data_IF_971031107095
#
_entry.id   IF_971031107095
#
_cell.length_a   1.000
_cell.length_b   1.000
_cell.length_c   1.000
_cell.angle_alpha   90.00
_cell.angle_beta   90.00
_cell.angle_gamma   90.00
#
_symmetry.space_group_name_H-M   'P 1'
#
loop_
_entity.id
_entity.type
_entity.pdbx_description
1 polymer ?
#
# COMPACT_ATOMS: atom_id res chain seq x y z
N UNK A 1 -5.59 -15.78 -2.46
CA UNK A 1 -7.06 -16.30 -2.11
C UNK A 1 -7.62 -15.82 -0.63
N UNK A 2 -6.75 -16.77 0.36
CA UNK A 2 -6.79 -16.75 1.52
C UNK A 2 -6.33 -15.55 2.00
N UNK A 3 -4.96 -14.94 1.79
CA UNK A 3 -4.59 -13.64 2.49
C UNK A 3 -5.28 -12.35 1.97
N UNK A 4 -5.87 -12.47 0.85
CA UNK A 4 -6.68 -11.25 0.51
C UNK A 4 -8.46 -11.20 1.48
N UNK A 5 -8.67 -12.13 1.59
CA UNK A 5 -9.64 -13.05 2.44
C UNK A 5 -9.09 -12.13 3.98
N UNK A 6 -8.14 -12.80 4.57
CA UNK A 6 -7.43 -12.65 5.69
C UNK A 6 -6.86 -11.14 6.23
N UNK A 7 -6.84 -10.24 5.36
CA UNK A 7 -6.08 -8.96 5.85
C UNK A 7 -7.62 -8.12 4.98
N UNK A 8 -8.43 -8.37 4.67
CA UNK A 8 -9.61 -7.75 4.83
C UNK A 8 -10.24 -7.86 5.76
N UNK A 9 -10.63 -9.51 6.06
CA UNK A 9 -11.64 -9.84 7.80
C UNK A 9 -10.92 -9.78 9.03
N UNK A 10 -9.77 -8.29 9.58
CA UNK A 10 -9.88 -8.42 10.31
C UNK A 10 -9.41 -9.02 11.51
N UNK A 11 -8.01 -10.13 11.38
CA UNK A 11 -6.96 -10.04 12.75
C UNK A 11 -5.31 -9.63 11.99
N UNK A 12 -5.05 -8.77 12.48
CA UNK A 12 -3.25 -8.78 12.84
C UNK A 12 -2.63 -10.33 12.75
N UNK A 13 -2.51 -10.46 11.04
CA UNK A 13 -1.65 -11.74 11.17
C UNK A 13 -0.27 -10.81 11.82
N UNK A 14 1.14 -11.69 11.97
CA UNK A 14 2.52 -11.36 12.08
C UNK A 14 2.73 -11.22 10.73
N UNK A 15 3.62 -10.16 10.40
CA UNK A 15 3.80 -9.77 9.26
C UNK A 15 4.45 -11.14 8.43
N UNK A 16 5.54 -11.82 8.80
CA UNK A 16 6.12 -13.21 8.47
C UNK A 16 5.27 -14.29 8.14
N UNK A 17 3.59 -13.96 8.40
CA UNK A 17 2.73 -14.85 8.12
C UNK A 17 2.17 -14.36 6.97
N UNK A 18 1.77 -12.94 6.79
CA UNK A 18 1.33 -11.92 6.04
C UNK A 18 2.62 -12.04 4.68
N UNK A 19 3.48 -11.82 4.37
CA UNK A 19 4.41 -12.00 3.65
C UNK A 19 4.60 -13.98 2.58
N UNK A 20 4.59 -14.72 3.62
CA UNK A 20 4.20 -16.18 3.36
C UNK A 20 3.13 -16.26 2.63
N UNK A 21 1.94 -15.96 2.81
CA UNK A 21 0.96 -15.91 2.22
C UNK A 21 0.92 -15.09 1.50
N UNK A 22 1.67 -13.98 1.06
CA UNK A 22 1.55 -12.83 0.03
C UNK A 22 2.14 -13.45 -0.94
N UNK A 23 3.25 -14.33 -0.79
CA UNK A 23 4.37 -15.02 -1.56
C UNK A 23 3.50 -15.89 -2.36
N UNK A 24 2.65 -16.95 -1.68
CA UNK A 24 1.65 -18.10 -1.98
C UNK A 24 0.70 -17.01 -3.00
N UNK A 25 0.45 -16.10 -3.34
CA UNK A 25 -0.70 -15.39 -4.14
C UNK A 25 0.27 -15.29 -5.66
N UNK A 26 -0.41 -16.27 -6.32
CA UNK A 26 -0.41 -16.33 -7.90
C UNK A 26 -1.55 -15.42 -8.81
N UNK A 27 -1.21 -13.75 -9.27
CA UNK A 27 -1.85 -12.84 -9.47
C UNK A 27 -2.38 -13.49 -10.89
N UNK A 28 -1.74 -14.09 -11.61
CA UNK A 28 -2.30 -14.80 -12.84
C UNK A 28 -3.57 -15.52 -12.67
N UNK A 29 -3.77 -16.55 -11.61
CA UNK A 29 -4.88 -17.24 -12.29
C UNK A 29 -5.89 -16.96 -10.49
N UNK A 30 -5.82 -15.29 -10.45
CA UNK A 30 -7.37 -14.86 -10.06
C UNK A 30 -8.04 -14.86 -10.98
N UNK A 31 -9.11 -14.81 -11.22
CA UNK A 31 -10.35 -14.38 -11.85
C UNK A 31 -10.19 -13.50 -12.51
N UNK A 32 -11.28 -12.76 -13.49
CA UNK A 32 -10.64 -11.45 -14.00
C UNK A 32 -11.83 -10.77 -13.10
N UNK A 33 -11.66 -10.33 -12.24
CA UNK A 33 -12.58 -9.63 -11.14
C UNK A 33 -11.78 -8.63 -10.72
N UNK A 34 -12.72 -7.53 -9.38
CA UNK A 34 -11.85 -6.44 -8.79
C UNK A 34 -10.81 -7.07 -7.90
N UNK A 35 -11.08 -8.47 -7.35
CA UNK A 35 -10.32 -9.01 -6.74
C UNK A 35 -8.97 -9.30 -7.20
N UNK A 36 -8.84 -9.35 -8.48
CA UNK A 36 -7.04 -9.30 -9.27
C UNK A 36 -6.30 -8.21 -8.98
N UNK A 37 -6.75 -6.71 -9.23
CA UNK A 37 -6.14 -5.80 -8.85
C UNK A 37 -5.83 -5.58 -7.09
N UNK A 38 -6.58 -6.11 -6.52
CA UNK A 38 -6.84 -5.96 -4.85
C UNK A 38 -6.19 -6.79 -4.86
N UNK A 39 -5.62 -8.33 -4.64
CA UNK A 39 -4.39 -9.05 -4.92
C UNK A 39 -3.16 -8.56 -4.95
N UNK A 40 -2.77 -7.69 -6.46
CA UNK A 40 -1.91 -7.80 -6.67
C UNK A 40 -1.10 -6.24 -5.65
N UNK A 41 -2.53 -5.49 -5.11
CA UNK A 41 -1.95 -4.54 -4.28
C UNK A 41 -1.35 -4.78 -2.90
N UNK A 42 -2.40 -5.76 -2.36
CA UNK A 42 -1.96 -6.67 -1.47
C UNK A 42 -0.41 -7.39 -1.32
N UNK A 43 -0.44 -7.72 -1.95
CA UNK A 43 0.97 -8.80 -2.43
C UNK A 43 2.03 -8.10 -2.59
N UNK A 44 1.74 -6.44 -3.56
CA UNK A 44 2.62 -5.66 -3.75
C UNK A 44 3.55 -4.68 -2.28
N UNK A 45 2.13 -4.22 -1.74
CA UNK A 45 2.39 -3.60 0.30
C UNK A 45 3.21 -4.62 0.15
N UNK A 46 3.01 -6.06 0.74
CA UNK A 46 3.55 -6.68 1.52
C UNK A 46 5.22 -6.66 1.68
N UNK A 47 5.58 -6.95 -0.20
CA UNK A 47 6.57 -7.13 -0.52
C UNK A 47 7.88 -5.61 -0.25
N UNK A 48 7.01 -4.66 -0.49
CA UNK A 48 7.19 -3.21 -0.09
C UNK A 48 7.81 -2.78 1.32
N UNK A 49 7.19 -3.52 1.92
CA UNK A 49 7.08 -3.05 3.45
C UNK A 49 8.48 -4.12 4.05
N UNK A 50 8.77 -5.22 3.14
CA UNK A 50 9.89 -6.05 3.47
C UNK A 50 11.47 -5.27 2.59
N UNK A 51 11.02 -4.33 1.96
CA UNK A 51 12.19 -3.51 0.69
C UNK A 51 12.15 -4.91 -0.34
N UNK A 52 11.28 -5.30 -0.90
CA UNK A 52 11.48 -6.76 -1.85
C UNK A 52 11.09 -5.67 -3.07
N UNK A 53 11.65 -4.99 -3.45
CA UNK A 53 11.00 -3.63 -4.24
C UNK A 53 11.07 -4.19 -6.14
N UNK A 54 12.20 -5.38 -6.09
CA UNK A 54 11.57 -5.97 -7.91
C UNK A 54 10.45 -6.18 -8.02
N UNK A 55 10.27 -7.07 -6.57
CA UNK A 55 9.05 -8.51 -6.83
C UNK A 55 7.70 -7.78 -6.41
N UNK A 56 7.83 -6.14 -5.53
CA UNK A 56 6.72 -5.16 -5.08
C UNK A 56 6.11 -5.12 -6.88
N UNK A 57 7.43 -4.64 -7.43
CA UNK A 57 7.23 -4.00 -8.76
C UNK A 57 6.66 -4.72 -9.47
N UNK A 58 6.69 -6.11 -9.70
CA UNK A 58 6.37 -7.36 -10.89
C UNK A 58 4.86 -7.55 -10.26
N UNK A 59 4.51 -7.74 -9.04
CA UNK A 59 3.34 -7.60 -8.56
C UNK A 59 2.18 -6.55 -8.94
N UNK A 60 2.17 -5.63 -8.59
CA UNK A 60 1.81 -4.34 -8.98
C UNK A 60 1.47 -4.00 -10.48
N UNK A 61 2.67 -4.34 -11.36
CA UNK A 61 2.59 -4.30 -12.66
C UNK A 61 1.52 -5.90 -13.55
N UNK A 62 1.60 -6.62 -13.12
CA UNK A 62 0.69 -7.56 -13.19
C UNK A 62 -0.64 -6.97 -12.64
N UNK A 63 -1.19 -6.50 -11.76
CA UNK A 63 -2.64 -5.46 -11.03
C UNK A 63 -2.73 -4.38 -12.25
N UNK A 64 -1.71 -3.60 -12.41
CA UNK A 64 -2.37 -2.64 -13.44
C UNK A 64 -2.43 -2.88 -14.90
N UNK A 65 -1.82 -4.04 -15.34
CA UNK A 65 -1.92 -5.01 -16.45
C UNK A 65 -3.61 -5.20 -16.40
N UNK A 66 -3.62 -5.93 -15.04
CA UNK A 66 -5.23 -6.60 -15.35
C UNK A 66 -6.39 -5.47 -15.50
N UNK A 67 -6.15 -3.80 -14.76
CA UNK A 67 -6.82 -2.99 -14.92
C UNK A 67 -6.89 -2.67 -16.17
N UNK A 68 -6.02 -2.25 -16.95
CA UNK A 68 -5.64 -1.67 -18.21
C UNK A 68 -6.58 -2.40 -19.48
N UNK A 69 -6.36 -3.84 -19.60
CA UNK A 69 -6.30 -4.80 -20.30
C UNK A 69 -7.11 -5.62 -20.13
N UNK A 70 -7.75 -5.71 -19.08
CA UNK A 70 -8.75 -6.87 -18.88
C UNK A 70 -10.17 -6.36 -18.83
N UNK A 71 -11.68 -6.84 -19.26
CA UNK A 71 -12.72 -6.34 -18.76
C UNK A 71 -13.14 -7.19 -16.80
N UNK A 72 -12.96 -6.63 -16.15
CA UNK A 72 -13.40 -7.06 -15.19
C UNK A 72 -14.74 -7.14 -14.30
N UNK A 73 -14.91 -8.33 -13.97
CA UNK A 73 -16.33 -8.49 -13.34
C UNK A 73 -16.53 -8.10 -12.11
N UNK A 74 -17.63 -6.77 -11.30
CA UNK A 74 -17.39 -6.71 -9.97
C UNK A 74 -18.62 -7.32 -9.38
N UNK A 75 -17.72 -8.39 -8.41
CA UNK A 75 -18.21 -9.29 -7.42
C UNK A 75 -19.06 -8.26 -6.16
N UNK A 76 -18.41 -7.48 -5.98
CA UNK A 76 -18.58 -6.48 -4.74
C UNK A 76 -19.69 -5.07 -5.10
N UNK A 77 -20.49 -4.96 -5.11
CA UNK A 77 -21.39 -4.21 -5.54
C UNK A 77 -21.53 -2.54 -4.57
N UNK A 78 -20.74 -2.81 -3.50
CA UNK A 78 -20.62 -1.67 -2.42
C UNK A 78 -19.21 -1.65 -2.11
N UNK A 79 -18.28 -1.68 -2.65
CA UNK A 79 -16.93 -1.55 -2.49
C UNK A 79 -16.98 0.56 -1.82
N UNK A 80 -16.20 0.67 -0.91
CA UNK A 80 -16.60 2.16 -0.58
C UNK A 80 -15.23 2.24 -1.36
N UNK A 81 -15.16 3.75 -1.49
CA UNK A 81 -13.59 4.31 -2.02
C UNK A 81 -12.42 4.22 -1.27
N UNK A 82 -11.83 3.68 -1.72
CA UNK A 82 -10.08 3.84 -1.39
C UNK A 82 -9.80 5.26 -0.50
N UNK A 83 -10.27 6.00 -1.21
CA UNK A 83 -9.76 7.47 -1.06
C UNK A 83 -11.31 8.39 -0.09
N UNK A 84 -11.61 8.76 0.61
CA UNK A 84 -12.92 9.18 0.98
C UNK A 84 -13.17 10.46 0.05
N UNK A 85 -12.19 11.15 -0.46
CA UNK A 85 -12.40 12.30 -1.23
C UNK A 85 -12.92 12.30 -2.64
N UNK A 86 -12.71 11.26 -3.06
CA UNK A 86 -12.89 10.80 -4.07
C UNK A 86 -14.31 10.40 -4.80
N UNK A 87 -15.13 11.24 -5.63
CA UNK A 87 -16.25 10.78 -6.25
C UNK A 87 -16.37 9.29 -6.65
N UNK A 88 -17.32 8.14 -5.96
CA UNK A 88 -16.67 6.95 -6.41
C UNK A 88 -18.02 6.57 -6.45
N UNK A 89 -18.81 7.18 -7.71
CA UNK A 89 -20.40 6.25 -7.61
C UNK A 89 -21.14 5.19 -9.18
N UNK A 90 -19.79 5.05 -9.93
CA UNK A 90 -19.87 3.79 -10.63
C UNK A 90 -18.15 2.73 -10.69
N UNK A 91 -18.57 1.46 -11.15
CA UNK A 91 -17.20 0.74 -11.60
C UNK A 91 -16.54 1.37 -12.07
N UNK A 92 -16.71 2.37 -13.18
CA UNK A 92 -15.17 2.96 -13.93
C UNK A 92 -14.63 3.48 -12.78
N UNK A 93 -15.35 4.54 -11.88
CA UNK A 93 -14.87 5.25 -11.13
C UNK A 93 -13.81 4.21 -9.66
N UNK A 94 -14.47 3.12 -9.21
CA UNK A 94 -13.49 1.97 -8.42
C UNK A 94 -12.15 1.48 -9.52
N UNK A 95 -12.29 1.21 -10.95
CA UNK A 95 -11.09 0.55 -11.63
C UNK A 95 -10.25 1.95 -11.45
N UNK A 96 -10.57 3.14 -11.57
CA UNK A 96 -9.43 4.54 -12.07
C UNK A 96 -8.77 4.07 -10.38
N UNK A 97 -9.80 4.76 -9.34
CA UNK A 97 -8.81 4.17 -7.81
C UNK A 97 -7.82 3.23 -7.88
N UNK A 98 -8.01 1.76 -8.23
CA UNK A 98 -7.19 1.08 -8.15
C UNK A 98 -6.40 1.10 -8.98
N UNK A 99 -6.23 1.69 -10.07
CA UNK A 99 -5.22 1.82 -10.61
C UNK A 99 -4.29 3.16 -10.14
N UNK A 100 -4.75 4.53 -10.19
CA UNK A 100 -4.13 5.15 -9.15
C UNK A 100 -3.33 4.78 -8.08
N UNK A 101 -3.73 3.65 -6.88
CA UNK A 101 -3.47 3.09 -5.92
C UNK A 101 -2.25 2.49 -6.52
N UNK A 102 -2.42 1.71 -7.51
CA UNK A 102 -1.31 0.58 -7.89
C UNK A 102 -0.32 1.06 -8.71
N UNK A 103 -0.61 2.43 -9.49
CA UNK A 103 0.20 3.38 -9.61
C UNK A 103 1.40 4.27 -8.74
N UNK A 104 0.57 4.79 -7.76
CA UNK A 104 1.46 5.27 -6.62
C UNK A 104 2.57 4.45 -6.22
N UNK A 105 1.92 3.05 -5.83
CA UNK A 105 2.52 2.32 -5.07
C UNK A 105 4.24 1.94 -6.09
N UNK A 106 3.63 1.92 -7.47
CA UNK A 106 4.86 1.21 -8.18
C UNK A 106 5.27 2.05 -8.30
N UNK A 107 5.32 3.48 -8.27
CA UNK A 107 6.29 5.13 -8.55
C UNK A 107 7.16 4.69 -7.64
N UNK A 108 6.52 4.61 -6.19
CA UNK A 108 7.41 4.60 -4.75
C UNK A 108 7.72 3.39 -4.76
N UNK A 109 7.84 2.43 -5.39
CA UNK A 109 8.53 0.94 -5.22
C UNK A 109 9.59 1.27 -6.27
N UNK A 110 9.49 1.97 -7.73
CA UNK A 110 10.25 2.07 -8.83
C UNK A 110 11.27 3.41 -8.41
N UNK A 111 11.03 4.45 -7.59
CA UNK A 111 12.01 5.37 -6.90
C UNK A 111 12.96 4.47 -5.76
N UNK A 112 12.73 3.37 -5.53
CA UNK A 112 13.61 3.02 -4.43
C UNK A 112 14.25 1.66 -4.70
N UNK A 113 14.53 1.60 -6.22
CA UNK A 113 14.82 0.79 -6.77
C UNK A 113 16.65 1.01 -7.47
N UNK A 114 17.74 0.74 -7.62
CA UNK A 114 19.08 0.73 -7.62
C UNK A 114 18.77 1.09 -9.45
N UNK A 115 18.35 1.34 -10.27
CA UNK A 115 18.34 1.23 -11.68
C UNK A 115 17.39 2.29 -11.90
N UNK A 116 18.07 3.07 -12.80
CA UNK A 116 17.93 4.75 -13.45
C UNK A 116 16.70 4.56 -13.95
N UNK A 117 16.43 3.71 -15.20
CA UNK A 117 15.20 3.14 -16.23
C UNK A 117 13.99 2.73 -15.16
N UNK A 118 14.31 2.17 -14.63
CA UNK A 118 13.29 2.30 -13.08
C UNK A 118 12.74 3.26 -12.53
N UNK A 119 13.54 4.41 -12.24
CA UNK A 119 13.02 5.36 -11.30
C UNK A 119 12.55 6.39 -12.28
N UNK A 120 13.00 6.64 -13.48
CA UNK A 120 12.16 7.28 -14.96
C UNK A 120 10.63 7.07 -14.77
N UNK A 121 10.86 5.55 -15.34
CA UNK A 121 9.39 4.54 -15.48
C UNK A 121 8.58 4.64 -13.74
N UNK A 122 9.23 5.12 -12.93
CA UNK A 122 8.35 5.37 -11.49
C UNK A 122 7.86 7.26 -11.06
N UNK A 123 8.73 8.08 -12.17
CA UNK A 123 8.01 9.68 -12.27
C UNK A 123 6.83 9.24 -13.28
N UNK A 124 6.72 8.51 -14.45
CA UNK A 124 5.59 8.00 -15.35
C UNK A 124 4.13 7.46 -14.55
N UNK A 125 4.44 6.42 -13.31
CA UNK A 125 3.67 6.10 -12.84
C UNK A 125 3.21 7.38 -11.72
N UNK A 126 4.05 8.07 -11.35
CA UNK A 126 3.19 9.30 -10.00
C UNK A 126 2.67 9.91 -11.08
N UNK A 127 2.71 10.75 -12.55
CA UNK A 127 1.81 11.06 -13.24
C UNK A 127 0.39 10.20 -13.77
N UNK A 128 0.77 9.05 -14.18
CA UNK A 128 -0.78 8.33 -14.36
C UNK A 128 -1.20 8.71 -12.96
N UNK A 129 -0.60 8.18 -11.59
CA UNK A 129 -1.82 8.64 -10.34
C UNK A 129 -2.56 9.81 -10.51
N UNK A 130 -1.24 10.85 -10.61
CA UNK A 130 -2.34 12.12 -10.55
C UNK A 130 -2.74 13.03 -11.72
N UNK A 131 -3.23 12.00 -12.78
CA UNK A 131 -4.08 11.94 -14.14
C UNK A 131 -5.62 11.18 -13.45
N UNK A 132 -5.28 10.25 -12.83
CA UNK A 132 -6.63 9.64 -12.54
C UNK A 132 -6.96 9.99 -10.90
N UNK A 133 -6.04 10.52 -10.12
CA UNK A 133 -6.65 11.32 -8.71
C UNK A 133 -7.51 12.95 -9.40
N UNK A 134 -7.43 13.09 -10.47
CA UNK A 134 -8.04 14.55 -11.22
C UNK A 134 -9.46 13.57 -11.59
N UNK A 135 -9.06 12.87 -12.60
CA UNK A 135 -10.69 12.25 -12.81
C UNK A 135 -11.51 11.59 -12.28
N UNK A 136 -11.35 11.00 -10.90
CA UNK A 136 -11.88 10.89 -9.72
C UNK A 136 -12.32 12.27 -8.68
N UNK A 137 -11.63 13.24 -8.81
CA UNK A 137 -11.62 15.09 -7.73
C UNK A 137 -10.62 14.45 -6.75
N UNK A 138 -10.03 13.74 -6.51
CA UNK A 138 -9.16 13.24 -5.19
C UNK A 138 -7.93 14.24 -5.48
N UNK A 139 -8.25 14.96 -4.17
CA UNK A 139 -7.52 16.22 -3.66
C UNK A 139 -6.99 15.76 -2.31
N UNK A 140 -5.74 14.91 -1.78
CA UNK A 140 -5.48 14.95 -0.49
C UNK A 140 -3.56 14.75 -0.42
N UNK A 141 -2.75 14.36 0.40
CA UNK A 141 -1.88 14.41 0.52
C UNK A 141 -1.04 13.52 0.01
N UNK A 142 -1.44 12.66 -0.25
CA UNK A 142 -0.43 11.56 -1.72
C UNK A 142 -0.77 12.51 -2.69
N UNK A 143 -1.81 12.84 -3.31
CA UNK A 143 -1.91 13.97 -4.36
C UNK A 143 -0.93 14.93 -4.68
N UNK A 144 -0.71 15.71 -3.30
CA UNK A 144 0.06 16.99 -3.47
C UNK A 144 1.03 16.26 -3.42
N UNK A 145 1.65 15.59 -2.29
CA UNK A 145 3.44 14.70 -1.96
C UNK A 145 3.66 14.35 -3.68
N UNK A 146 2.92 13.35 -4.33
CA UNK A 146 2.91 13.04 -5.89
C UNK A 146 3.56 13.86 -6.73
N UNK A 147 2.36 15.35 -6.42
CA UNK A 147 2.72 16.36 -7.57
C UNK A 147 4.09 16.99 -7.36
N UNK A 148 4.08 16.98 -6.14
CA UNK A 148 5.22 18.35 -5.77
C UNK A 148 6.23 17.37 -5.94
N UNK A 149 6.79 16.05 -6.16
CA UNK A 149 7.27 15.21 -6.10
C UNK A 149 8.01 15.26 -8.14
N UNK A 150 6.90 15.11 -8.53
CA UNK A 150 6.84 15.12 -9.98
C UNK A 150 7.27 16.66 -10.45
N UNK A 151 6.95 17.43 -9.55
CA UNK A 151 7.43 18.78 -10.83
C UNK A 151 8.98 19.67 -10.26
N UNK A 152 8.86 18.83 -9.09
CA UNK A 152 11.32 19.22 -8.43
C UNK A 152 11.63 18.11 -9.79
N UNK A 153 11.11 17.05 -10.08
CA UNK A 153 11.70 16.36 -11.17
C UNK A 153 11.79 17.24 -12.40
N UNK A 154 10.73 17.31 -12.68
CA UNK A 154 10.42 17.96 -14.27
C UNK A 154 11.31 19.45 -14.13
N UNK A 155 12.10 19.83 -12.83
CA UNK A 155 12.43 21.29 -12.43
C UNK A 155 11.42 22.20 -12.71
N UNK A 156 9.92 22.56 -12.29
CA UNK A 156 9.38 23.43 -12.08
C UNK A 156 9.23 23.71 -10.83
N UNK A 157 10.31 24.29 -9.89
CA UNK A 157 10.05 24.64 -8.45
C UNK A 157 8.50 25.57 -8.17
N UNK A 158 7.96 26.23 -9.29
CA UNK A 158 6.50 27.31 -8.38
C UNK A 158 5.84 26.14 -8.36
N UNK A 159 5.57 25.35 -9.34
CA UNK A 159 4.05 24.26 -9.50
C UNK A 159 4.56 23.58 -7.66
N UNK A 160 5.47 23.03 -7.59
CA UNK A 160 5.91 22.25 -6.69
C UNK A 160 5.86 22.67 -5.62
N UNK A 161 6.33 24.04 -5.32
CA UNK A 161 6.15 24.71 -4.02
C UNK A 161 4.48 24.75 -3.25
N UNK A 162 3.46 25.05 -4.65
CA UNK A 162 2.03 25.00 -4.50
C UNK A 162 1.81 23.99 -4.36
N UNK A 163 2.11 22.70 -4.55
CA UNK A 163 1.44 20.95 -3.63
C UNK A 163 2.37 21.23 -2.53
N UNK A 164 3.46 21.63 -2.28
CA UNK A 164 4.15 21.74 -0.61
C UNK A 164 3.39 22.41 0.00
N UNK A 165 3.06 23.73 -0.32
CA UNK A 165 2.28 24.70 0.57
C UNK A 165 0.48 23.88 0.68
N UNK A 166 0.12 23.33 0.06
CA UNK A 166 -1.51 22.38 0.37
C UNK A 166 -0.35 21.29 1.59
N UNK A 167 0.16 20.13 0.90
CA UNK A 167 0.97 19.54 2.05
C UNK A 167 1.12 20.17 3.46
N UNK A 168 1.59 20.86 3.71
CA UNK A 168 2.09 21.59 4.63
C UNK A 168 0.79 22.30 5.64
N UNK A 169 -0.38 22.36 4.96
CA UNK A 169 -1.63 22.97 5.89
C UNK A 169 -2.34 21.67 6.01
N UNK A 170 -1.95 20.07 5.51
CA UNK A 170 -2.54 19.40 6.31
C UNK A 170 -2.92 18.72 7.82
N UNK A 171 -3.58 18.75 8.18
CA UNK A 171 -3.97 18.11 9.76
C UNK A 171 -3.27 17.06 10.24
N UNK A 172 -3.17 16.06 8.70
CA UNK A 172 -2.44 14.29 8.98
C UNK A 172 -1.03 14.46 9.02
N UNK A 173 -0.19 16.10 8.93
CA UNK A 173 1.33 15.66 8.84
C UNK A 173 1.49 16.16 10.39
N UNK A 174 2.74 15.75 10.83
CA UNK A 174 3.06 16.26 11.62
C UNK A 174 4.10 17.25 11.91
N UNK A 175 4.46 18.09 12.84
CA UNK A 175 5.15 19.20 12.94
C UNK A 175 6.37 18.75 12.32
N UNK A 176 7.08 17.70 12.66
CA UNK A 176 8.56 17.38 11.73
C UNK A 176 8.37 17.31 10.12
N UNK A 177 7.49 16.83 9.75
CA UNK A 177 7.15 17.28 8.24
C UNK A 177 7.01 18.01 7.68
N UNK A 178 5.88 18.88 8.53
CA UNK A 178 6.29 20.83 8.21
C UNK A 178 7.35 21.27 8.00
N UNK A 179 8.36 21.14 9.12
CA UNK A 179 9.93 21.50 9.12
C UNK A 179 10.67 21.10 7.73
N UNK A 180 10.20 20.05 7.43
CA UNK A 180 11.33 19.40 5.88
C UNK A 180 10.26 20.13 4.86
N UNK A 181 9.21 20.16 4.64
CA UNK A 181 8.90 20.85 3.87
C UNK A 181 9.14 22.21 3.48
N UNK A 182 9.37 22.64 5.10
CA UNK A 182 9.69 24.44 4.70
C UNK A 182 11.12 24.61 4.04
N UNK A 183 12.19 23.22 4.73
CA UNK A 183 12.98 23.31 3.98
C UNK A 183 13.45 22.68 2.51
N UNK A 184 12.65 21.86 2.14
CA UNK A 184 12.44 21.65 0.47
C UNK A 184 12.11 23.19 -0.07
N UNK A 185 11.12 23.70 0.34
CA UNK A 185 10.93 24.55 -0.26
C UNK A 185 12.16 25.59 -0.30
N UNK A 186 13.24 25.46 0.74
CA UNK A 186 14.05 26.45 0.39
C UNK A 186 14.78 25.91 -0.25
N UNK A 187 15.10 24.90 -0.50
CA UNK A 187 15.93 24.46 -1.21
C UNK A 187 15.24 24.87 -2.74
N UNK A 188 14.25 24.77 -3.38
CA UNK A 188 13.34 25.21 -4.76
C UNK A 188 13.54 26.79 -4.96
N UNK A 189 13.60 27.53 -3.94
CA UNK A 189 13.95 28.79 -4.10
C UNK A 189 14.99 29.32 -4.39
N UNK A 190 16.48 28.08 -3.90
CA UNK A 190 17.98 28.26 -3.90
C UNK A 190 17.86 27.56 -5.13
N UNK A 191 17.24 26.98 -5.90
CA UNK A 191 17.37 26.51 -7.45
C UNK A 191 18.06 25.01 -7.31
N UNK A 192 18.11 24.84 -5.83
CA UNK A 192 18.67 23.74 -5.96
C UNK A 192 17.73 21.68 -5.40
N UNK A 193 17.64 21.59 -6.52
CA UNK A 193 16.56 20.44 -6.74
C UNK A 193 16.83 18.91 -6.45
N UNK A 194 17.92 18.85 -6.39
CA UNK A 194 18.68 17.63 -6.27
C UNK A 194 18.75 17.59 -4.46
N UNK A 195 19.19 18.22 -3.50
CA UNK A 195 18.90 18.96 -2.07
C UNK A 195 17.65 18.72 -1.59
N UNK A 196 16.26 19.29 -2.58
CA UNK A 196 14.97 19.10 -2.05
C UNK A 196 14.54 17.43 -2.26
N UNK A 197 14.90 16.77 -3.16
CA UNK A 197 14.60 15.86 -4.01
C UNK A 197 15.39 14.63 -2.71
N UNK A 198 16.62 15.23 -1.80
CA UNK A 198 17.14 14.39 -0.87
C UNK A 198 16.47 14.37 0.38
N UNK A 199 16.21 15.50 -0.15
CA UNK A 199 14.94 16.11 1.67
C UNK A 199 13.30 15.23 2.02
N UNK A 200 13.04 14.88 0.57
CA UNK A 200 11.80 14.30 0.09
C UNK A 200 12.13 13.04 0.36
N UNK A 201 13.29 12.07 -0.32
CA UNK A 201 13.65 10.84 -0.04
C UNK A 201 13.82 10.61 1.59
N UNK A 202 14.34 11.46 2.29
CA UNK A 202 15.11 11.59 3.64
C UNK A 202 13.97 11.56 4.91
N UNK A 203 13.39 12.62 4.43
CA UNK A 203 12.52 13.18 5.90
C UNK A 203 10.84 13.22 5.09
N UNK A 204 10.33 13.05 4.37
CA UNK A 204 9.14 12.38 3.66
C UNK A 204 8.67 11.08 3.61
N UNK A 205 8.39 10.26 4.08
CA UNK A 205 7.85 8.86 3.99
C UNK A 205 6.59 8.89 3.02
N UNK A 206 6.78 9.05 1.56
CA UNK A 206 5.26 8.85 1.03
C UNK A 206 5.22 7.17 1.20
N UNK A 207 6.02 6.18 1.74
CA UNK A 207 5.22 4.76 2.09
C UNK A 207 4.44 5.34 3.22
N UNK A 208 4.75 6.02 3.91
CA UNK A 208 3.81 6.27 5.34
C UNK A 208 2.65 6.51 5.21
N UNK A 209 2.36 7.57 4.31
CA UNK A 209 1.42 7.72 3.93
C UNK A 209 0.09 7.30 3.07
N UNK A 210 0.77 6.14 2.07
CA UNK A 210 0.16 5.22 1.41
C UNK A 210 0.04 4.20 2.31
N UNK A 211 0.54 3.75 3.12
CA UNK A 211 0.22 2.57 4.19
C UNK A 211 -0.86 3.56 5.56
N UNK A 212 -1.06 4.51 5.59
CA UNK A 212 -1.87 5.13 6.40
C UNK A 212 -3.02 5.04 5.84
N UNK A 213 -3.51 5.63 4.58
CA UNK A 213 -4.19 5.50 3.74
C UNK A 213 -5.30 4.46 3.41
N UNK A 214 -4.21 3.26 3.04
CA UNK A 214 -4.83 2.26 2.91
C UNK A 214 -5.59 1.45 4.72
N UNK A 215 -4.63 1.63 5.43
CA UNK A 215 -4.79 1.31 7.02
C UNK A 215 -6.36 1.83 6.99
N UNK A 216 -6.61 2.89 6.97
CA UNK A 216 -8.09 4.13 7.00
C UNK A 216 -8.59 3.64 6.32
N UNK A 217 -8.87 3.19 5.18
CA UNK A 217 -9.92 2.20 4.27
C UNK A 217 -10.08 0.61 5.28
N UNK A 218 -9.10 -0.16 5.02
CA UNK A 218 -9.41 -1.19 5.33
C UNK A 218 -10.26 -1.20 7.03
N UNK A 219 -10.07 -0.27 7.90
CA UNK A 219 -10.65 -0.25 9.10
C UNK A 219 -13.09 0.40 8.65
N UNK A 220 -12.61 0.98 7.56
CA UNK A 220 -13.79 1.56 6.94
C UNK A 220 -15.10 0.79 6.95
N UNK A 221 -14.57 -0.48 6.15
CA UNK A 221 -15.39 -1.83 6.08
C UNK A 221 -15.17 -2.70 7.02
N UNK A 222 -16.40 -3.29 7.45
CA UNK A 222 -16.56 -4.33 8.33
C UNK A 222 -16.40 -5.57 7.34
N UNK A 223 -15.23 -5.52 7.13
CA UNK A 223 -14.94 -6.93 5.86
C UNK A 223 -15.10 -8.20 5.89
N UNK A 224 -15.28 -8.40 7.74
CA UNK A 224 -15.50 -9.38 8.45
C UNK A 224 -16.98 -10.09 8.02
N UNK A 225 -18.08 -8.54 7.61
CA UNK A 225 -19.74 -8.41 7.96
C UNK A 225 -19.92 -8.40 6.12
N UNK A 226 -18.83 -7.68 5.19
CA UNK A 226 -19.11 -7.96 3.65
C UNK A 226 -18.59 -9.95 3.69
N UNK A 227 -17.79 -9.87 3.45
CA UNK A 227 -17.28 -11.29 3.67
C UNK A 227 -18.56 -12.55 3.85
N UNK A 228 -19.01 -12.18 5.06
CA UNK A 228 -20.03 -13.41 5.54
C UNK A 228 -21.26 -13.10 4.10
N UNK A 229 -21.81 -12.41 3.57
CA UNK A 229 -22.79 -12.09 2.73
C UNK A 229 -23.17 -12.84 1.77
N UNK A 230 -21.39 -13.47 1.27
CA UNK A 230 -21.13 -14.41 0.44
C UNK A 230 -20.79 -15.84 0.75
N UNK A 231 -20.86 -16.95 -0.06
CA UNK A 231 -21.01 -18.16 0.57
C UNK A 231 -18.68 -18.46 0.62
N UNK A 232 -18.43 -17.88 -0.79
CA UNK A 232 -16.97 -17.87 -0.94
C UNK A 232 -16.24 -16.93 0.18
N UNK A 233 -17.07 -15.77 0.40
CA UNK A 233 -16.32 -15.26 1.63
C UNK A 233 -16.46 -15.74 3.10
N UNK A 234 -17.41 -16.44 3.44
CA UNK A 234 -18.18 -17.94 4.36
C UNK A 234 -16.63 -18.18 4.85
N UNK A 235 -16.78 -19.26 3.62
CA UNK A 235 -15.30 -20.24 3.29
C UNK A 235 -14.06 -19.59 3.97
N UNK A 236 -13.52 -18.17 3.46
CA UNK A 236 -12.45 -17.14 3.86
C UNK A 236 -12.38 -16.93 5.29
N UNK A 237 -13.51 -16.47 6.06
CA UNK A 237 -13.50 -16.12 7.01
C UNK A 237 -12.89 -17.79 8.12
N UNK A 238 -13.41 -18.72 8.06
CA UNK A 238 -13.05 -20.17 8.55
C UNK A 238 -11.88 -20.18 8.40
N UNK A 239 -11.30 -20.15 7.27
CA UNK A 239 -9.68 -20.34 7.27
C UNK A 239 -9.05 -19.76 8.12
N UNK A 240 -9.90 -18.00 8.28
CA UNK A 240 -9.00 -17.27 9.19
C UNK A 240 -8.75 -16.69 10.69
N UNK A 241 -9.57 -17.68 10.77
CA UNK A 241 -10.00 -17.53 12.66
C UNK A 241 -9.26 -18.80 12.75
N UNK A 242 -9.53 -20.17 12.35
CA UNK A 242 -8.41 -21.18 11.97
C UNK A 242 -7.10 -21.42 12.70
N UNK A 243 -6.10 -20.01 11.43
CA UNK A 243 -4.96 -19.73 11.36
C UNK A 243 -4.78 -18.86 12.52
N UNK A 244 -5.69 -17.96 12.91
CA UNK A 244 -5.31 -16.94 14.18
C UNK A 244 -5.18 -17.67 15.07
N UNK A 245 -6.08 -19.19 15.42
CA UNK A 245 -6.20 -19.75 16.92
C UNK A 245 -4.70 -20.45 17.17
N UNK A 246 -4.22 -21.37 15.73
CA UNK A 246 -3.04 -21.68 15.46
C UNK A 246 -1.56 -21.26 15.38
N UNK A 247 -1.72 -19.74 15.25
CA UNK A 247 -0.60 -19.00 15.83
C UNK A 247 -0.87 -18.30 17.23
N UNK A 248 -1.96 -18.07 18.11
CA UNK A 248 -1.72 -17.78 19.25
C UNK A 248 -1.28 -19.17 19.90
N UNK A 249 -1.58 -20.24 19.69
CA UNK A 249 -1.13 -21.26 20.35
C UNK A 249 0.30 -21.56 20.25
N UNK A 250 0.69 -21.73 19.09
CA UNK A 250 2.17 -21.56 18.41
C UNK A 250 3.16 -20.31 19.49
N UNK A 251 2.41 -18.90 18.89
CA UNK A 251 3.33 -18.25 20.08
C UNK A 251 3.25 -18.06 21.69
N UNK A 252 2.69 -18.11 22.03
CA UNK A 252 2.24 -19.36 23.80
C UNK A 252 2.96 -19.96 23.96
N UNK A 253 3.30 -21.41 22.79
CA UNK A 253 4.39 -22.36 23.02
C UNK A 253 5.74 -22.08 22.86
N UNK A 254 6.35 -20.92 22.29
CA UNK A 254 7.29 -20.44 21.76
C UNK A 254 7.51 -18.76 22.65
N UNK A 255 6.75 -19.04 23.83
CA UNK A 255 7.10 -18.08 24.98
C UNK A 255 8.59 -18.57 25.50
N UNK A 256 9.78 -17.61 25.13
CA UNK A 256 11.29 -18.02 25.72
C UNK A 256 11.44 -18.33 27.32
N UNK A 257 10.20 -18.02 28.64
CA UNK A 257 10.33 -18.91 29.50
C UNK A 257 9.59 -19.97 29.70
N UNK A 258 8.50 -20.59 29.06
CA UNK A 258 8.50 -21.90 28.97
C UNK A 258 9.13 -22.96 27.93
N UNK A 259 10.04 -22.31 27.01
CA UNK A 259 10.83 -22.95 26.10
C UNK A 259 12.18 -23.30 27.36
N UNK A 260 12.35 -22.19 28.13
CA UNK A 260 13.54 -22.24 29.08
C UNK A 260 13.35 -23.73 29.99
N UNK A 261 11.92 -23.52 30.37
CA UNK A 261 11.75 -24.77 31.22
C UNK A 261 11.45 -25.93 30.57
N UNK A 262 10.61 -25.96 29.70
CA UNK A 262 10.92 -27.30 28.81
C UNK A 262 12.47 -27.66 28.49
N UNK A 263 12.97 -26.51 28.10
CA UNK A 263 14.99 -27.35 27.66
C UNK A 263 15.73 -27.25 29.28
N UNK A 264 15.22 -26.81 30.36
CA UNK A 264 15.13 -27.27 31.57
C UNK A 264 14.98 -28.70 31.84
N UNK A 265 13.81 -28.97 31.82
CA UNK A 265 12.98 -30.59 31.71
C UNK A 265 13.85 -31.53 30.96
N UNK A 266 14.12 -31.21 29.92
CA UNK A 266 14.64 -31.99 28.19
C UNK A 266 16.08 -32.03 28.89
N UNK A 267 17.16 -31.61 29.61
CA UNK A 267 18.01 -31.53 30.23
C UNK A 267 18.18 -32.01 31.65
N UNK A 268 17.08 -32.12 32.05
CA UNK A 268 16.75 -33.24 33.17
C UNK A 268 17.03 -34.84 33.38
N UNK A 269 16.86 -35.09 31.87
CA UNK A 269 16.80 -36.56 31.35
C UNK A 269 17.99 -37.00 30.62
N UNK A 270 18.84 -35.95 30.38
CA UNK A 270 20.03 -35.98 29.86
C UNK A 270 21.57 -35.96 30.94
N UNK A 271 21.12 -35.35 32.26
CA UNK A 271 22.10 -35.41 33.31
C UNK A 271 21.39 -36.01 34.52
#
# INVERSE_FOLDING_TARGET
>A
MVLCGLMMAAKPLPPSFQLYEASKLNIEYIEKTEIKPVGAILKGSSLMMNKWYYLSEEALSQGINSLDNEKLYFVYKNYPSLFKEAKVSSEEAQIIQLHALSCLMRGFVRSRMDDEDKIDQGLEDFELFLEDADKIGLDNELVWLAGAYVNIKKEKPDEAIVYLEKFKQSELISDSEKGAVDEIIAYLNKREPDKALNTVYDKLFIGKLIFRHIAEYLKEIDWYKELEKSETGRQFLKISEVVGVEYEKMESGFDTDKLKEKGKELLKDIF
#
